data_IF_291439101969
#
_entry.id   IF_291439101969
#
_cell.length_a   1.000
_cell.length_b   1.000
_cell.length_c   1.000
_cell.angle_alpha   90.00
_cell.angle_beta   90.00
_cell.angle_gamma   90.00
#
_symmetry.space_group_name_H-M   'P 1'
#
loop_
_entity.id
_entity.type
_entity.pdbx_description
1 polymer ?
#
# COMPACT_ATOMS: atom_id res chain seq x y z
N UNK A 1 -20.52 5.43 5.68
CA UNK A 1 -21.35 6.11 4.82
C UNK A 1 -20.54 6.47 3.55
N UNK A 2 -20.75 6.40 2.05
CA UNK A 2 -19.73 6.26 0.91
C UNK A 2 -19.06 7.89 1.38
N UNK A 3 -19.48 8.89 1.84
CA UNK A 3 -18.66 9.92 1.71
C UNK A 3 -17.40 9.66 2.91
N UNK A 4 -17.75 8.77 3.86
CA UNK A 4 -16.50 8.32 4.85
C UNK A 4 -15.41 7.19 4.15
N UNK A 5 -16.11 6.71 3.39
CA UNK A 5 -14.96 5.43 2.87
C UNK A 5 -14.17 6.23 1.52
N UNK A 6 -14.88 7.42 1.04
CA UNK A 6 -14.07 8.30 0.01
C UNK A 6 -13.12 9.24 0.82
N UNK A 7 -13.34 9.64 2.29
CA UNK A 7 -12.35 10.26 2.65
C UNK A 7 -11.06 9.48 3.19
N UNK A 8 -11.43 8.31 3.94
CA UNK A 8 -10.82 7.30 4.31
C UNK A 8 -9.57 6.39 3.35
N UNK A 9 -10.24 6.47 1.44
CA UNK A 9 -8.86 5.94 0.54
C UNK A 9 -8.60 7.50 0.27
N UNK A 10 -8.72 8.77 0.20
CA UNK A 10 -7.91 9.75 0.03
C UNK A 10 -6.92 9.92 1.42
N UNK A 11 -7.02 9.62 2.32
CA UNK A 11 -6.15 9.50 3.54
C UNK A 11 -5.44 8.78 3.48
N UNK A 12 -5.57 7.15 2.92
CA UNK A 12 -4.59 6.22 2.57
C UNK A 12 -3.83 6.63 1.33
N UNK A 13 -4.26 6.93 0.66
CA UNK A 13 -3.16 7.39 -0.42
C UNK A 13 -2.34 8.27 -0.28
N UNK A 14 -3.10 9.50 0.85
CA UNK A 14 -1.83 10.32 0.63
C UNK A 14 -0.45 9.86 1.50
N UNK A 15 -1.14 8.91 2.74
CA UNK A 15 -0.12 8.52 3.76
C UNK A 15 0.46 7.43 3.15
N UNK A 16 0.11 6.66 2.75
CA UNK A 16 0.98 6.19 1.60
C UNK A 16 2.03 6.47 1.18
N UNK A 17 1.66 8.09 -0.15
CA UNK A 17 2.96 8.34 -0.60
C UNK A 17 3.97 9.28 0.15
N UNK A 18 2.85 9.77 1.51
CA UNK A 18 3.86 10.73 2.45
C UNK A 18 5.32 10.20 2.91
N UNK A 19 5.02 8.62 3.10
CA UNK A 19 5.77 7.54 3.45
C UNK A 19 7.13 7.30 2.70
N UNK A 20 6.67 7.37 1.04
CA UNK A 20 7.47 7.16 0.46
C UNK A 20 7.31 5.46 -0.41
N UNK A 21 6.21 4.90 0.25
CA UNK A 21 5.91 3.44 0.53
C UNK A 21 5.37 2.95 -0.99
N UNK A 22 6.23 1.73 -1.61
CA UNK A 22 6.22 1.02 -2.79
C UNK A 22 5.12 -0.22 -2.73
N UNK A 23 4.86 -0.63 -3.75
CA UNK A 23 4.48 -1.98 -3.46
C UNK A 23 2.77 -1.73 -3.37
N UNK A 24 2.93 -2.25 -2.32
CA UNK A 24 1.37 -2.57 -1.29
C UNK A 24 1.89 -2.29 0.36
N UNK A 25 0.56 -1.39 0.82
CA UNK A 25 0.59 -1.51 2.48
C UNK A 25 -1.34 -1.73 3.06
N UNK A 26 -1.29 -1.98 3.80
CA UNK A 26 -3.03 -1.64 4.63
C UNK A 26 -3.03 -0.27 5.68
N UNK A 27 -3.71 0.10 5.37
CA UNK A 27 -3.48 1.50 6.16
C UNK A 27 -5.35 1.02 7.33
N UNK A 28 -4.75 1.51 8.67
CA UNK A 28 -5.84 1.02 9.32
C UNK A 28 -6.40 2.35 9.73
N UNK A 29 -7.83 2.37 10.46
CA UNK A 29 -8.41 3.58 10.91
C UNK A 29 -9.59 3.62 11.87
N UNK A 30 -9.32 4.20 12.70
CA UNK A 30 -10.43 4.72 14.04
C UNK A 30 -11.30 5.20 13.40
N UNK A 31 -12.92 5.15 13.61
CA UNK A 31 -14.05 5.83 13.31
C UNK A 31 -14.52 6.02 14.20
N UNK A 32 -14.79 7.39 14.52
CA UNK A 32 -15.90 7.52 15.72
C UNK A 32 -16.68 8.85 15.25
N UNK A 33 -17.64 8.29 15.26
CA UNK A 33 -18.95 9.56 14.35
C UNK A 33 -18.64 9.70 13.23
N UNK A 34 -18.42 11.00 13.02
CA UNK A 34 -17.39 11.51 11.50
C UNK A 34 -16.25 11.95 11.77
N UNK A 35 -15.74 11.45 13.09
CA UNK A 35 -14.34 11.41 12.86
C UNK A 35 -13.12 10.19 12.63
N UNK A 36 -12.42 10.21 11.62
CA UNK A 36 -11.79 9.69 10.71
C UNK A 36 -10.21 9.83 11.40
N UNK A 37 -9.79 9.04 12.14
CA UNK A 37 -8.21 9.18 12.80
C UNK A 37 -7.45 7.93 11.82
N UNK A 38 -5.91 8.02 11.28
CA UNK A 38 -5.28 7.12 11.11
C UNK A 38 -4.32 6.23 12.11
N UNK A 39 -4.51 5.15 12.38
CA UNK A 39 -3.90 4.54 13.12
C UNK A 39 -2.34 3.90 12.81
N UNK A 40 -2.27 3.19 11.93
CA UNK A 40 -1.25 2.85 11.44
C UNK A 40 -0.92 2.50 9.96
N UNK A 41 -0.07 2.47 9.46
CA UNK A 41 0.33 1.61 8.10
C UNK A 41 1.36 0.45 8.12
N UNK A 42 0.38 -0.50 7.41
CA UNK A 42 1.42 -1.60 7.87
C UNK A 42 1.93 -1.71 5.95
N UNK A 43 3.07 -1.73 6.04
CA UNK A 43 4.00 -1.76 4.96
C UNK A 43 4.54 -3.35 4.58
N UNK A 44 4.21 -4.13 5.34
CA UNK A 44 4.32 -5.91 5.17
C UNK A 44 3.10 -6.53 6.18
N UNK A 45 1.60 -6.05 5.93
CA UNK A 45 0.26 -6.63 6.44
C UNK A 45 0.41 -8.41 6.66
N UNK A 46 -0.38 -8.84 7.53
CA UNK A 46 -0.51 -10.35 7.30
C UNK A 46 -0.90 -10.48 5.99
N UNK A 47 -0.40 -11.83 5.47
CA UNK A 47 -0.84 -12.19 4.54
C UNK A 47 -1.25 -13.81 3.65
N UNK A 48 -1.64 -14.50 4.95
CA UNK A 48 -2.50 -15.25 4.97
C UNK A 48 -3.79 -15.48 4.30
N UNK A 49 -4.07 -16.19 3.25
CA UNK A 49 -5.79 -15.93 2.74
C UNK A 49 -6.57 -15.76 3.57
N UNK A 50 -6.58 -15.79 4.81
CA UNK A 50 -8.21 -15.51 5.71
C UNK A 50 -7.19 -13.85 5.85
N UNK A 51 -6.44 -13.79 6.09
CA UNK A 51 -5.60 -11.87 6.41
C UNK A 51 -6.68 -10.67 5.87
N UNK A 52 -6.67 -9.52 6.11
CA UNK A 52 -8.06 -8.67 6.00
C UNK A 52 -6.94 -7.87 4.72
N UNK A 53 -5.48 -7.91 4.69
CA UNK A 53 -5.41 -7.44 3.22
C UNK A 53 -5.35 -7.80 1.89
N UNK A 54 -5.22 -9.21 1.79
CA UNK A 54 -5.17 -9.97 0.45
C UNK A 54 -6.98 -10.42 0.06
N UNK A 55 -7.69 -9.95 1.21
CA UNK A 55 -9.12 -10.66 0.62
C UNK A 55 -10.05 -9.07 0.43
N UNK A 56 -9.58 -7.77 1.00
CA UNK A 56 -9.77 -6.27 0.27
C UNK A 56 -10.23 -6.22 -0.68
N UNK A 57 -9.42 -6.30 -1.96
CA UNK A 57 -9.37 -6.24 -3.51
C UNK A 57 -10.97 -7.32 -4.10
N UNK A 58 -11.33 -8.27 -3.37
CA UNK A 58 -12.21 -9.39 -3.94
C UNK A 58 -13.50 -8.46 -4.19
N UNK A 59 -13.93 -7.47 -3.37
CA UNK A 59 -14.84 -6.55 -4.03
C UNK A 59 -15.15 -6.01 -5.68
N UNK A 60 -13.20 -5.96 -5.72
CA UNK A 60 -13.02 -5.08 -7.15
C UNK A 60 -13.09 -6.54 -8.40
N UNK A 61 -12.73 -8.03 -7.47
CA UNK A 61 -13.38 -8.77 -8.52
C UNK A 61 -11.54 -9.79 -8.60
N UNK A 62 -10.68 -9.39 -7.67
CA UNK A 62 -9.13 -9.96 -7.36
C UNK A 62 -9.87 -11.20 -6.65
N UNK A 63 -9.09 -12.37 -7.22
CA UNK A 63 -8.62 -13.38 -6.62
C UNK A 63 -7.06 -13.16 -5.49
N UNK A 64 -6.82 -13.97 -4.70
CA UNK A 64 -5.64 -14.16 -3.92
C UNK A 64 -4.62 -14.39 -4.96
N UNK A 65 -4.82 -14.91 -5.64
CA UNK A 65 -3.54 -15.30 -6.90
C UNK A 65 -3.30 -13.89 -7.60
N UNK A 66 -4.51 -13.44 -7.97
CA UNK A 66 -4.15 -12.23 -8.78
C UNK A 66 -3.53 -10.92 -7.55
N UNK A 67 -3.97 -10.98 -6.86
CA UNK A 67 -3.17 -10.32 -6.00
C UNK A 67 -1.75 -10.47 -5.33
N UNK A 68 -1.36 -11.76 -5.18
CA UNK A 68 0.47 -12.14 -4.88
C UNK A 68 0.56 -12.04 -6.64
N UNK A 69 0.65 -11.97 -7.53
CA UNK A 69 0.62 -12.07 -8.96
C UNK A 69 1.35 -10.48 -8.99
N UNK A 70 0.21 -9.48 -8.89
CA UNK A 70 0.26 -7.97 -8.93
C UNK A 70 0.98 -7.44 -8.14
N UNK A 71 1.48 -8.29 -6.88
CA UNK A 71 2.58 -7.80 -6.15
C UNK A 71 4.19 -7.71 -6.47
N UNK A 72 4.03 -9.06 -7.26
CA UNK A 72 5.49 -9.81 -8.06
C UNK A 72 5.43 -8.93 -8.86
N UNK A 73 4.63 -8.48 -10.05
CA UNK A 73 4.66 -7.02 -11.47
C UNK A 73 4.93 -6.20 -10.62
N UNK A 74 4.63 -5.86 -9.78
CA UNK A 74 5.11 -4.34 -8.77
C UNK A 74 6.54 -4.58 -8.47
N UNK A 75 6.99 -5.51 -7.94
CA UNK A 75 8.20 -5.44 -7.37
C UNK A 75 9.05 -5.46 -8.24
N UNK A 76 9.17 -6.41 -9.73
CA UNK A 76 9.91 -6.67 -10.84
C UNK A 76 9.79 -5.07 -11.75
N UNK A 77 8.28 -4.35 -11.91
CA UNK A 77 8.69 -2.96 -12.56
C UNK A 77 9.45 -1.90 -11.77
N UNK A 78 9.47 -2.15 -10.72
CA UNK A 78 10.49 -1.23 -9.57
C UNK A 78 11.70 -1.58 -9.72
N UNK A 79 12.23 -3.00 -9.53
CA UNK A 79 13.47 -3.09 -9.42
C UNK A 79 14.03 -2.81 -11.24
N UNK A 80 13.29 -2.89 -12.25
CA UNK A 80 13.56 -2.57 -13.31
C UNK A 80 13.59 -1.08 -13.71
N UNK A 81 13.03 -0.66 -13.03
CA UNK A 81 13.37 1.22 -13.17
C UNK A 81 13.80 1.82 -11.99
N UNK A 82 14.65 1.05 -11.22
CA UNK A 82 15.87 1.27 -10.36
C UNK A 82 17.41 0.68 -11.16
N UNK A 83 17.18 -0.12 -12.08
CA UNK A 83 18.62 -0.21 -12.67
C UNK A 83 19.56 0.02 -13.24
N UNK A 84 18.95 1.32 -13.78
CA UNK A 84 19.77 2.78 -14.39
C UNK A 84 19.81 2.96 -13.58
N UNK A 85 19.86 3.48 -11.93
CA UNK A 85 20.32 4.60 -10.68
C UNK A 85 21.11 3.06 -9.57
N UNK A 86 22.36 2.59 -10.30
CA UNK A 86 23.13 2.66 -9.24
C UNK A 86 24.03 3.65 -8.84
N UNK A 87 23.56 3.90 -7.12
CA UNK A 87 24.68 5.13 -6.38
C UNK A 87 25.65 4.67 -6.53
N UNK A 88 26.42 5.52 -7.27
CA UNK A 88 28.33 5.60 -7.14
C UNK A 88 28.26 6.16 -5.81
N UNK A 89 29.45 6.42 -4.90
CA UNK A 89 30.00 6.87 -4.04
C UNK A 89 29.76 8.44 -3.88
N UNK A 90 29.73 8.87 -4.87
CA UNK A 90 29.41 10.63 -5.47
C UNK A 90 28.16 10.66 -5.13
N UNK A 91 26.80 10.17 -4.84
CA UNK A 91 25.75 10.34 -4.99
C UNK A 91 25.49 9.91 -3.52
N UNK A 92 25.81 9.93 -2.52
CA UNK A 92 25.51 9.73 -1.17
C UNK A 92 25.88 11.43 -0.19
N UNK A 93 25.30 11.89 0.72
CA UNK A 93 25.59 13.18 0.95
C UNK A 93 26.57 12.67 2.09
N UNK A 94 27.59 14.10 1.75
CA UNK A 94 28.54 14.02 2.38
C UNK A 94 28.53 14.09 4.14
#
# INVERSE_FOLDING_TARGET
>A
TDRQRATMHKIARDAYRSIGAEGFARVDFLVAGETILLSEINTIPGFTPISLFPTMPADGGYTFADVCSRIVDLALERHAARAGRRLTPGDLPR
#
